data_IF_817020174331
#
_entry.id   IF_817020174331
#
_cell.length_a   1.000
_cell.length_b   1.000
_cell.length_c   1.000
_cell.angle_alpha   90.00
_cell.angle_beta   90.00
_cell.angle_gamma   90.00
#
_symmetry.space_group_name_H-M   'P 1'
#
loop_
_entity.id
_entity.type
_entity.pdbx_description
1 polymer ?
#
# COMPACT_ATOMS: atom_id res chain seq x y z
N UNK A 1 5.43 -19.46 -31.73
CA UNK A 1 5.07 -18.73 -32.60
C UNK A 1 3.49 -18.03 -32.14
N UNK A 2 3.22 -17.02 -31.56
CA UNK A 2 1.66 -16.69 -30.79
C UNK A 2 0.88 -16.57 -32.20
N UNK A 3 -0.63 -17.25 -31.87
CA UNK A 3 -1.69 -17.58 -33.14
C UNK A 3 -1.68 -16.24 -33.30
N UNK A 4 -1.93 -16.16 -34.66
CA UNK A 4 -2.21 -15.15 -35.45
C UNK A 4 -3.52 -14.01 -34.82
N UNK A 5 -4.50 -14.64 -33.94
CA UNK A 5 -5.48 -13.00 -33.60
C UNK A 5 -4.91 -12.45 -33.08
N UNK A 6 -3.81 -12.56 -31.99
CA UNK A 6 -3.11 -11.87 -31.13
C UNK A 6 -2.32 -10.96 -31.62
N UNK A 7 -1.62 -10.72 -32.92
CA UNK A 7 -0.72 -9.83 -33.57
C UNK A 7 -1.76 -8.64 -33.89
N UNK A 8 -3.27 -9.33 -34.18
CA UNK A 8 -3.73 -7.81 -34.50
C UNK A 8 -4.22 -6.87 -33.14
N UNK A 9 -4.16 -7.32 -32.24
CA UNK A 9 -4.18 -6.22 -31.03
C UNK A 9 -3.30 -5.22 -31.20
N UNK A 10 -3.75 -4.02 -31.43
CA UNK A 10 -2.73 -2.82 -31.04
C UNK A 10 -2.24 -2.83 -29.71
N UNK A 11 -0.96 -2.66 -29.72
CA UNK A 11 0.08 -2.53 -28.28
C UNK A 11 -0.81 -1.47 -27.51
N UNK A 12 -1.31 0.08 -28.04
CA UNK A 12 -2.03 0.94 -27.20
C UNK A 12 -3.01 0.57 -26.17
N UNK A 13 -4.07 -0.42 -27.25
CA UNK A 13 -5.21 -1.45 -26.27
C UNK A 13 -4.27 -2.01 -25.11
N UNK A 14 -3.41 -2.81 -24.95
CA UNK A 14 -2.65 -3.11 -23.84
C UNK A 14 -2.54 -2.25 -22.68
N UNK A 15 -1.75 -1.11 -23.40
CA UNK A 15 -1.63 -0.37 -22.32
C UNK A 15 -2.34 0.22 -21.84
N UNK A 16 -3.87 0.91 -22.26
CA UNK A 16 -5.13 1.31 -21.61
C UNK A 16 -5.38 -0.22 -20.15
N UNK A 17 -5.11 -1.58 -21.12
CA UNK A 17 -5.62 -2.45 -19.79
C UNK A 17 -4.95 -2.32 -19.12
N UNK A 18 -3.51 -2.43 -19.22
CA UNK A 18 -2.47 -1.99 -18.34
C UNK A 18 -2.99 -1.09 -17.10
N UNK A 19 -3.27 0.29 -17.48
CA UNK A 19 -3.58 1.63 -16.82
C UNK A 19 -4.64 0.98 -15.69
N UNK A 20 -6.32 -0.06 -16.91
CA UNK A 20 -6.83 0.05 -15.95
C UNK A 20 -7.02 -1.64 -14.59
N UNK A 21 -6.20 -1.83 -14.97
CA UNK A 21 -5.50 -2.93 -14.19
C UNK A 21 -4.96 -2.52 -12.67
N UNK A 22 -3.59 -1.31 -13.03
CA UNK A 22 -3.62 -0.87 -11.54
C UNK A 22 -4.08 -0.14 -11.17
N UNK A 23 -5.35 0.59 -11.42
CA UNK A 23 -6.10 1.41 -11.22
C UNK A 23 -7.15 0.18 -9.78
N UNK A 24 -7.74 -0.69 -10.93
CA UNK A 24 -8.53 -1.58 -9.95
C UNK A 24 -7.71 -2.43 -9.31
N UNK A 25 -6.97 -2.92 -9.00
CA UNK A 25 -5.80 -3.05 -8.23
C UNK A 25 -5.55 -2.40 -7.25
N UNK A 26 -5.37 -0.78 -6.77
CA UNK A 26 -4.96 -0.39 -5.90
C UNK A 26 -6.74 0.19 -5.10
N UNK A 27 -7.83 -0.19 -5.83
CA UNK A 27 -9.06 0.11 -4.72
C UNK A 27 -9.19 -1.07 -4.39
N UNK A 28 -9.55 -0.88 -3.25
CA UNK A 28 -10.16 -1.65 -1.93
C UNK A 28 -8.85 -2.30 -1.28
N UNK A 29 -7.62 -1.65 -1.71
CA UNK A 29 -6.50 -1.48 -0.71
C UNK A 29 -6.73 -0.37 0.56
N UNK A 30 -6.45 -1.57 1.59
CA UNK A 30 -6.85 -0.30 3.35
C UNK A 30 -5.57 0.63 3.38
N UNK A 31 -4.36 0.20 2.55
CA UNK A 31 -3.33 1.31 2.62
C UNK A 31 -3.77 2.63 1.86
N UNK A 32 -4.23 2.34 0.46
CA UNK A 32 -4.52 3.05 0.07
C UNK A 32 -5.65 4.25 0.29
N UNK A 33 -6.76 3.50 1.08
CA UNK A 33 -8.29 4.14 1.29
C UNK A 33 -7.22 5.24 2.41
N UNK A 34 -6.35 4.91 3.25
CA UNK A 34 -5.79 5.37 4.60
C UNK A 34 -4.79 6.39 3.70
N UNK A 35 -3.99 6.46 2.90
CA UNK A 35 -3.44 7.20 2.31
C UNK A 35 -4.84 8.30 2.11
N UNK A 36 -5.63 8.21 1.24
CA UNK A 36 -6.52 8.97 0.74
C UNK A 36 -7.74 9.90 1.92
N UNK A 37 -7.17 8.88 2.69
CA UNK A 37 -7.86 9.72 4.44
C UNK A 37 -6.80 11.00 5.26
N UNK A 38 -6.12 10.50 4.74
CA UNK A 38 -4.65 11.77 5.02
C UNK A 38 -5.11 13.17 4.48
N UNK A 39 -5.65 12.91 3.01
CA UNK A 39 -5.60 14.19 2.28
C UNK A 39 -6.96 14.84 2.48
N UNK A 40 -8.13 14.43 3.17
CA UNK A 40 -9.20 14.81 3.41
C UNK A 40 -9.04 15.36 4.96
N UNK A 41 -9.56 16.46 4.59
CA UNK A 41 -10.23 17.43 5.62
C UNK A 41 -10.82 16.53 6.74
N UNK A 42 -10.64 16.39 8.06
CA UNK A 42 -11.72 15.72 9.55
C UNK A 42 -12.93 16.05 9.29
N UNK A 43 -13.18 17.35 8.46
CA UNK A 43 -14.53 17.93 8.85
C UNK A 43 -15.58 17.43 7.24
N UNK A 44 -14.74 16.35 6.68
CA UNK A 44 -15.50 15.60 5.51
C UNK A 44 -15.66 14.30 6.06
N UNK A 45 -15.51 13.70 7.38
CA UNK A 45 -15.53 12.10 7.46
C UNK A 45 -17.00 11.98 8.39
N UNK A 46 -17.61 10.81 8.01
CA UNK A 46 -18.94 10.12 7.93
C UNK A 46 -18.97 10.05 9.46
N UNK A 47 -20.06 10.46 10.25
CA UNK A 47 -20.15 10.19 11.65
C UNK A 47 -20.15 9.29 12.56
N UNK A 48 -20.09 7.89 11.50
CA UNK A 48 -19.91 6.61 11.99
C UNK A 48 -18.65 6.11 11.88
N UNK A 49 -17.89 6.90 11.20
CA UNK A 49 -16.25 6.27 10.72
C UNK A 49 -15.35 6.07 12.37
N UNK A 50 -14.83 4.48 12.20
CA UNK A 50 -14.53 3.67 13.68
C UNK A 50 -13.03 5.11 13.91
N UNK A 51 -12.68 5.89 12.47
CA UNK A 51 -11.49 6.60 12.41
C UNK A 51 -11.50 7.64 13.80
N UNK A 52 -13.06 7.82 14.12
CA UNK A 52 -12.92 8.98 14.87
C UNK A 52 -12.51 8.70 16.72
N UNK A 53 -12.62 7.21 17.00
CA UNK A 53 -12.16 7.13 17.94
C UNK A 53 -10.30 6.87 18.40
N UNK A 54 -9.66 7.13 17.18
CA UNK A 54 -8.05 7.21 17.13
C UNK A 54 -7.63 8.41 17.27
N UNK A 55 -6.60 9.08 17.93
CA UNK A 55 -5.82 10.45 17.58
C UNK A 55 -5.69 10.09 16.03
N UNK A 56 -5.71 11.30 14.97
CA UNK A 56 -5.50 11.11 13.78
C UNK A 56 -3.84 11.17 13.74
N UNK A 57 -2.90 11.83 14.64
CA UNK A 57 -1.46 11.82 14.70
C UNK A 57 -1.05 10.41 14.57
N UNK A 58 -1.43 9.21 15.48
CA UNK A 58 -1.16 7.97 15.65
C UNK A 58 -1.22 6.98 13.61
N UNK A 59 -2.66 8.14 13.64
CA UNK A 59 -2.82 7.45 11.95
C UNK A 59 -1.95 7.61 10.81
N UNK A 60 -1.40 9.08 10.88
CA UNK A 60 -0.85 9.58 10.01
C UNK A 60 0.82 8.61 10.22
N UNK A 61 1.31 9.18 11.36
CA UNK A 61 2.74 7.95 11.74
C UNK A 61 2.65 6.78 11.33
N UNK A 62 1.55 5.96 11.55
CA UNK A 62 1.16 4.65 10.83
C UNK A 62 1.25 4.77 9.49
N UNK A 63 0.36 5.22 8.82
CA UNK A 63 0.64 5.26 7.31
C UNK A 63 2.02 5.49 6.83
N UNK A 64 2.31 6.64 7.41
CA UNK A 64 3.93 7.58 7.04
C UNK A 64 4.74 5.83 7.16
N UNK A 65 4.99 4.94 8.08
CA UNK A 65 5.69 4.27 8.38
C UNK A 65 5.31 3.51 7.41
N UNK A 66 4.01 2.79 7.18
CA UNK A 66 3.58 1.60 5.83
C UNK A 66 4.50 2.49 4.52
N UNK A 67 4.52 3.75 4.06
CA UNK A 67 5.06 4.33 2.81
C UNK A 67 6.19 4.53 2.94
N UNK A 68 6.91 4.35 4.16
CA UNK A 68 8.30 4.92 3.96
C UNK A 68 9.46 3.18 3.90
N UNK A 69 8.16 2.29 4.35
CA UNK A 69 8.24 0.62 3.81
C UNK A 69 7.97 0.66 2.61
N UNK A 70 6.96 0.79 2.05
CA UNK A 70 6.84 0.68 0.50
C UNK A 70 7.53 1.02 -0.23
N UNK A 71 8.13 2.41 -0.08
CA UNK A 71 8.76 3.44 -1.02
C UNK A 71 10.46 2.49 -0.98
N UNK A 72 10.81 1.83 0.11
CA UNK A 72 11.98 1.41 0.76
C UNK A 72 12.34 -0.05 -0.61
N UNK A 73 10.95 -0.77 -0.80
CA UNK A 73 10.80 -1.78 -1.48
C UNK A 73 10.56 -1.50 -3.39
N UNK A 74 10.12 -0.69 -2.97
CA UNK A 74 9.98 0.36 -4.31
C UNK A 74 11.81 0.55 -5.15
N UNK A 75 11.86 1.24 -4.17
CA UNK A 75 13.44 1.99 -4.41
C UNK A 75 14.65 0.63 -4.93
N UNK A 76 14.46 -0.41 -4.43
CA UNK A 76 15.31 -1.44 -4.24
C UNK A 76 14.27 -2.38 -6.17
N UNK A 77 13.17 -2.80 -6.05
CA UNK A 77 12.47 -3.31 -7.13
C UNK A 77 12.57 -2.33 -8.43
N UNK A 78 12.68 -1.17 -8.52
CA UNK A 78 13.03 -0.24 -9.25
C UNK A 78 14.54 -0.28 -9.83
N UNK A 79 15.49 -0.50 -8.86
CA UNK A 79 16.82 -0.56 -9.11
C UNK A 79 17.18 -1.71 -10.19
N UNK A 80 17.48 -1.08 -11.37
CA UNK A 80 18.56 -1.97 -12.29
C UNK A 80 19.64 -2.82 -11.90
N UNK A 81 19.76 -2.69 -10.42
CA UNK A 81 21.04 -4.13 -9.82
C UNK A 81 20.44 -5.42 -10.35
N UNK A 82 21.01 -5.96 -10.60
CA UNK A 82 20.67 -7.82 -10.71
C UNK A 82 20.42 -7.69 -9.29
N UNK A 83 21.69 -7.08 -8.77
CA UNK A 83 22.10 -7.98 -7.40
C UNK A 83 20.82 -7.41 -6.18
N UNK A 84 20.29 -6.43 -6.48
CA UNK A 84 19.44 -5.57 -5.34
C UNK A 84 18.22 -6.58 -5.78
N UNK A 85 17.65 -6.97 -6.83
CA UNK A 85 16.76 -8.12 -6.86
C UNK A 85 17.07 -9.12 -6.43
N UNK A 86 17.99 -9.68 -5.70
CA UNK A 86 18.07 -11.03 -4.84
C UNK A 86 17.83 -10.80 -3.91
N UNK A 87 18.12 -9.65 -2.93
CA UNK A 87 17.44 -9.12 -1.45
C UNK A 87 16.58 -8.70 -1.55
N UNK A 88 15.41 -8.53 -2.59
CA UNK A 88 13.54 -8.25 -2.50
C UNK A 88 13.00 -9.04 -1.77
N UNK A 89 13.39 -10.79 -1.55
CA UNK A 89 12.76 -11.59 -0.81
C UNK A 89 13.15 -11.12 0.61
N UNK A 90 14.52 -10.68 1.29
CA UNK A 90 14.77 -10.53 2.28
C UNK A 90 14.32 -9.37 3.12
N UNK A 91 14.25 -8.22 2.11
CA UNK A 91 13.08 -6.99 2.29
C UNK A 91 12.05 -7.31 2.70
N UNK A 92 10.86 -8.19 2.25
CA UNK A 92 10.12 -8.35 2.00
C UNK A 92 9.44 -9.05 3.33
N UNK A 93 10.66 -10.25 3.91
CA UNK A 93 10.81 -11.01 4.78
C UNK A 93 11.36 -10.06 6.07
N UNK A 94 11.53 -8.93 6.06
CA UNK A 94 12.28 -7.44 7.49
C UNK A 94 11.20 -7.05 7.52
N UNK A 95 10.28 -6.48 6.38
CA UNK A 95 8.70 -6.24 6.81
C UNK A 95 8.01 -6.87 8.03
N UNK A 96 8.29 -7.73 7.93
CA UNK A 96 7.46 -8.92 8.85
C UNK A 96 7.64 -8.91 9.95
N UNK A 97 8.89 -8.65 11.12
CA UNK A 97 9.24 -8.31 11.65
C UNK A 97 9.39 -6.54 12.12
N UNK A 98 9.46 -5.94 11.52
CA UNK A 98 9.31 -4.72 11.38
C UNK A 98 7.74 -4.49 11.69
N UNK A 99 7.10 -4.94 11.41
CA UNK A 99 5.57 -4.95 11.64
C UNK A 99 5.19 -5.50 13.30
N UNK A 100 5.70 -6.46 13.83
CA UNK A 100 5.20 -6.97 14.50
C UNK A 100 6.20 -6.39 15.57
N UNK A 101 7.46 -6.42 15.87
CA UNK A 101 8.01 -5.61 16.87
C UNK A 101 7.98 -4.27 16.77
N UNK A 102 8.06 -3.18 15.98
CA UNK A 102 8.54 -1.66 15.93
C UNK A 102 6.84 -1.16 15.74
N UNK A 103 5.80 -2.07 15.53
CA UNK A 103 4.57 -0.92 15.46
C UNK A 103 3.68 -1.23 16.48
N UNK A 104 4.01 -2.54 18.04
CA UNK A 104 3.44 -2.31 18.81
C UNK A 104 4.57 -1.37 20.08
N UNK A 105 5.39 -1.26 19.59
CA UNK A 105 5.92 -0.29 20.29
C UNK A 105 5.79 1.21 20.54
N UNK A 106 5.51 1.20 19.40
CA UNK A 106 5.16 2.67 18.82
C UNK A 106 4.02 3.32 19.04
N UNK A 107 2.77 2.67 19.18
CA UNK A 107 0.90 2.38 19.20
C UNK A 107 0.39 1.45 20.09
N UNK A 108 -0.45 1.50 20.39
CA UNK A 108 -1.07 1.55 21.51
C UNK A 108 -1.69 -0.03 21.07
N UNK A 109 -2.09 -1.58 21.41
CA UNK A 109 -2.23 -2.66 20.62
C UNK A 109 -3.81 -2.09 20.26
N UNK A 110 -4.84 -1.54 21.29
CA UNK A 110 -5.71 -1.34 21.20
C UNK A 110 -6.24 -0.57 19.88
N UNK A 111 -5.52 0.58 19.41
CA UNK A 111 -5.46 1.18 18.58
C UNK A 111 -4.94 0.29 17.17
N UNK A 112 -4.10 -0.19 17.16
CA UNK A 112 -3.39 -1.35 16.35
C UNK A 112 -5.14 -2.16 15.82
N UNK A 113 -6.03 -2.96 16.80
CA UNK A 113 -6.95 -3.98 16.40
C UNK A 113 -7.77 -3.13 15.59
N UNK A 114 -8.26 -2.01 16.30
CA UNK A 114 -9.35 -0.83 15.46
C UNK A 114 -8.76 -0.51 13.75
N UNK A 115 -7.54 -0.36 13.70
CA UNK A 115 -6.77 0.07 12.37
C UNK A 115 -6.84 -1.64 11.98
N UNK A 116 -6.61 -2.82 12.49
CA UNK A 116 -6.30 -4.00 11.22
C UNK A 116 -7.93 -4.30 11.52
N UNK A 117 -8.83 -4.01 11.84
CA UNK A 117 -10.40 -4.37 11.27
C UNK A 117 -10.84 -3.79 9.92
N UNK A 118 -11.03 -4.62 8.85
CA UNK A 118 -12.11 -4.55 7.38
C UNK A 118 -12.69 -3.31 7.42
N UNK A 119 -12.71 -2.02 6.58
CA UNK A 119 -13.78 -1.26 6.61
C UNK A 119 -14.49 -1.48 5.86
#
# INVERSE_FOLDING_TARGET
MCPSPLSYIPVPVLNGLFVCMAITSVMGNQLFERILLLFTEQAAYPPSHFLRRVPQRKVHIFTLLQLLQLAALCAVGFSGIAYAKMVFPVLLGLQMPIRHLLIPKLIDENYLDALDKPM
#
